data_IF_457787684297
#
_entry.id   IF_457787684297
#
_cell.length_a   1.000
_cell.length_b   1.000
_cell.length_c   1.000
_cell.angle_alpha   90.00
_cell.angle_beta   90.00
_cell.angle_gamma   90.00
#
_symmetry.space_group_name_H-M   'P 1'
#
loop_
_entity.id
_entity.type
_entity.pdbx_description
1 polymer ?
#
# COMPACT_ATOMS: atom_id res chain seq x y z
N UNK A 1 -6.47 4.17 28.11
CA UNK A 1 -7.41 4.12 26.31
C UNK A 1 -7.18 2.29 26.51
N UNK A 2 -8.07 2.08 27.47
CA UNK A 2 -8.40 0.86 27.61
C UNK A 2 -7.88 -0.06 26.14
N UNK A 3 -6.87 -1.09 27.11
CA UNK A 3 -7.32 -2.63 26.84
C UNK A 3 -8.16 -3.39 25.90
N UNK A 4 -9.07 -3.36 24.97
CA UNK A 4 -9.88 -3.64 24.86
C UNK A 4 -9.36 -5.51 24.51
N UNK A 5 -9.38 -6.28 25.47
CA UNK A 5 -9.15 -7.99 25.13
C UNK A 5 -10.55 -8.40 25.33
N UNK A 6 -10.76 -8.72 23.62
CA UNK A 6 -11.92 -9.04 23.30
C UNK A 6 -11.25 -10.51 22.97
N UNK A 7 -12.32 -11.23 24.47
CA UNK A 7 -11.86 -12.46 23.84
C UNK A 7 -10.84 -13.65 23.11
N UNK A 8 -9.49 -13.49 23.57
CA UNK A 8 -8.99 -14.62 23.29
C UNK A 8 -8.37 -15.02 21.81
N UNK A 9 -9.07 -14.07 20.66
CA UNK A 9 -8.18 -14.16 19.20
C UNK A 9 -8.00 -13.00 18.78
N UNK A 10 -6.71 -12.79 18.63
CA UNK A 10 -6.20 -12.56 17.66
C UNK A 10 -6.99 -11.68 16.38
N UNK A 11 -7.71 -10.80 16.86
CA UNK A 11 -8.10 -10.18 15.36
C UNK A 11 -7.34 -9.90 14.43
N UNK A 12 -7.52 -10.62 13.68
CA UNK A 12 -6.04 -10.12 12.56
C UNK A 12 -6.30 -9.73 11.70
N UNK A 13 -6.58 -8.02 11.63
CA UNK A 13 -6.45 -7.35 10.84
C UNK A 13 -5.47 -7.63 9.50
N UNK A 14 -6.24 -7.56 8.12
CA UNK A 14 -5.09 -7.71 7.40
C UNK A 14 -3.93 -6.75 6.94
N UNK A 15 -2.55 -7.47 7.23
CA UNK A 15 -1.30 -6.52 6.91
C UNK A 15 -1.27 -5.96 5.42
N UNK A 16 -0.83 -5.13 5.32
CA UNK A 16 -0.74 -4.93 4.24
C UNK A 16 0.51 -3.99 3.53
N UNK A 17 1.26 -4.18 2.76
CA UNK A 17 2.39 -3.25 2.27
C UNK A 17 2.10 -2.10 1.16
N UNK A 18 2.61 -1.20 1.75
CA UNK A 18 2.08 0.63 0.77
C UNK A 18 3.31 1.02 0.29
N UNK A 19 3.25 0.89 -1.17
CA UNK A 19 4.09 1.79 -2.30
C UNK A 19 3.44 2.66 -2.73
N UNK A 20 4.30 4.04 -2.67
CA UNK A 20 3.78 5.58 -3.07
C UNK A 20 5.03 6.06 -4.01
N UNK A 21 4.78 7.08 -4.70
CA UNK A 21 5.65 7.65 -5.59
C UNK A 21 6.60 8.31 -4.95
N UNK A 22 7.60 8.05 -5.75
CA UNK A 22 8.76 8.96 -5.03
C UNK A 22 9.02 10.55 -5.32
N UNK A 23 8.53 10.81 -6.37
CA UNK A 23 8.17 12.67 -6.69
C UNK A 23 7.64 12.88 -5.72
N UNK A 24 6.58 12.60 -4.79
CA UNK A 24 5.79 13.20 -4.04
C UNK A 24 6.11 12.54 -2.37
N UNK A 25 7.29 12.62 -2.39
CA UNK A 25 7.57 12.10 -0.88
C UNK A 25 8.43 13.05 0.13
N UNK A 26 9.11 14.04 -1.10
CA UNK A 26 8.93 15.04 -0.11
C UNK A 26 7.97 16.35 0.38
N UNK A 27 6.91 15.89 -0.69
CA UNK A 27 6.04 17.22 -0.47
C UNK A 27 4.95 16.63 0.37
N UNK A 28 4.33 15.28 0.51
CA UNK A 28 3.22 14.68 1.02
C UNK A 28 4.05 13.50 1.91
N UNK A 29 3.82 13.88 3.62
CA UNK A 29 4.11 12.83 4.20
C UNK A 29 3.43 10.99 4.04
N UNK A 30 1.87 11.46 3.77
CA UNK A 30 0.97 9.95 3.32
C UNK A 30 0.02 10.20 4.40
N UNK A 31 -0.23 11.38 5.02
CA UNK A 31 -0.58 11.57 6.58
C UNK A 31 -2.41 10.60 5.68
N UNK A 32 -3.06 11.16 4.78
CA UNK A 32 -4.56 10.52 4.76
C UNK A 32 -4.12 9.23 4.62
N UNK A 33 -2.94 8.48 3.58
CA UNK A 33 -3.04 6.93 3.57
C UNK A 33 -3.08 6.16 4.57
N UNK A 34 -2.50 6.41 5.93
CA UNK A 34 -2.69 6.17 7.17
C UNK A 34 -3.60 6.33 8.24
N UNK A 35 -4.23 7.42 7.86
CA UNK A 35 -5.96 7.93 8.37
C UNK A 35 -7.03 6.42 8.02
N UNK A 36 -6.73 6.49 6.43
CA UNK A 36 -7.57 5.69 5.96
C UNK A 36 -7.46 4.16 5.65
N UNK A 37 -6.22 3.67 5.70
CA UNK A 37 -5.97 2.69 6.41
C UNK A 37 -6.70 2.17 7.89
N UNK A 38 -6.32 2.96 8.73
CA UNK A 38 -6.03 2.91 10.18
C UNK A 38 -8.09 3.04 10.47
N UNK A 39 -8.53 3.67 9.64
CA UNK A 39 -10.36 4.05 9.68
C UNK A 39 -11.07 2.55 8.69
N UNK A 40 -10.82 1.99 8.06
CA UNK A 40 -11.44 0.87 6.95
C UNK A 40 -11.80 2.07 6.28
N UNK A 41 -10.96 2.89 5.49
CA UNK A 41 -12.00 3.84 4.44
C UNK A 41 -11.56 3.78 3.00
N UNK A 42 -12.04 4.25 2.26
CA UNK A 42 -11.48 4.88 0.91
C UNK A 42 -11.46 3.32 0.28
N UNK A 43 -10.08 2.32 -0.26
CA UNK A 43 -9.84 1.11 -0.57
C UNK A 43 -10.19 0.15 0.65
N UNK A 44 -10.32 0.77 1.58
CA UNK A 44 -10.26 -0.56 2.94
C UNK A 44 -11.72 -0.61 3.46
N UNK A 45 -12.56 -0.49 2.44
CA UNK A 45 -14.42 -0.29 3.17
C UNK A 45 -14.66 -1.88 3.29
N UNK A 46 -14.42 -3.00 2.14
CA UNK A 46 -14.71 -3.91 2.36
C UNK A 46 -13.76 -5.06 3.41
N UNK A 47 -12.56 -4.40 3.56
CA UNK A 47 -11.07 -4.89 4.52
C UNK A 47 -11.52 -4.44 6.08
N UNK A 48 -11.96 -3.51 6.06
CA UNK A 48 -12.18 -2.88 7.28
C UNK A 48 -10.67 -2.41 7.35
N UNK A 49 -10.51 -1.58 8.89
CA UNK A 49 -8.94 -1.38 9.19
C UNK A 49 -8.01 -2.54 8.68
N UNK A 50 -7.06 -2.06 8.90
CA UNK A 50 -5.78 -2.92 8.24
C UNK A 50 -4.36 -2.42 9.09
N UNK A 51 -3.28 -2.80 9.30
CA UNK A 51 -2.03 -2.89 9.49
C UNK A 51 -0.83 -2.62 8.66
N UNK A 52 -0.20 -1.56 8.84
CA UNK A 52 0.89 -1.21 7.89
C UNK A 52 1.89 -2.07 8.45
N UNK A 53 2.70 -3.06 7.27
CA UNK A 53 3.95 -3.54 7.99
C UNK A 53 5.07 -2.94 6.61
N UNK A 54 4.82 -1.80 6.42
CA UNK A 54 5.55 -1.16 5.50
C UNK A 54 5.14 0.58 4.79
N UNK A 55 6.05 1.31 4.25
CA UNK A 55 5.03 2.41 3.60
C UNK A 55 6.82 2.49 3.20
N UNK A 56 6.46 2.38 1.97
CA UNK A 56 7.63 2.81 0.94
C UNK A 56 7.38 3.44 -0.40
N UNK A 57 8.38 4.43 -0.92
CA UNK A 57 8.13 4.65 -2.39
C UNK A 57 8.39 3.75 -3.07
N UNK A 58 8.02 4.06 -4.48
CA UNK A 58 8.13 3.17 -5.83
C UNK A 58 9.83 3.52 -6.42
N UNK A 59 11.13 4.09 -5.40
CA UNK A 59 11.94 4.45 -5.80
C UNK A 59 12.28 4.74 -7.11
N UNK A 60 11.42 5.79 -7.32
CA UNK A 60 11.71 6.74 -8.74
C UNK A 60 10.96 5.86 -10.02
N UNK A 61 11.07 6.88 -11.23
CA UNK A 61 10.72 6.58 -12.41
C UNK A 61 11.82 5.78 -13.07
N UNK A 62 11.41 4.86 -13.72
CA UNK A 62 10.41 3.80 -14.68
C UNK A 62 9.56 2.79 -13.42
N UNK A 63 9.66 3.07 -12.23
CA UNK A 63 9.45 1.85 -11.04
C UNK A 63 9.88 0.89 -10.81
N UNK A 64 11.13 0.55 -11.83
CA UNK A 64 12.04 -0.25 -11.43
C UNK A 64 11.87 -1.22 -9.98
N UNK A 65 12.42 -0.30 -8.68
CA UNK A 65 12.70 -0.65 -7.44
C UNK A 65 11.70 -1.27 -6.79
N UNK A 66 10.32 -0.92 -7.51
CA UNK A 66 9.43 -0.94 -6.87
C UNK A 66 8.93 -2.98 -6.97
N UNK A 67 9.65 -3.72 -7.34
CA UNK A 67 9.37 -5.20 -7.55
C UNK A 67 10.53 -5.42 -6.18
N UNK A 68 11.62 -5.42 -5.82
CA UNK A 68 12.41 -5.95 -4.91
C UNK A 68 11.71 -5.10 -3.20
N UNK A 69 11.00 -3.94 -3.85
CA UNK A 69 10.13 -3.41 -2.19
C UNK A 69 8.96 -4.25 -1.95
N UNK A 70 7.92 -4.60 -3.62
CA UNK A 70 6.96 -5.59 -2.86
C UNK A 70 7.15 -6.75 -2.68
N UNK A 71 8.56 -7.52 -2.54
CA UNK A 71 9.09 -8.76 -2.21
C UNK A 71 9.03 -8.91 -0.94
N UNK A 72 10.30 -7.81 -0.10
CA UNK A 72 10.22 -7.26 0.81
C UNK A 72 9.27 -7.05 1.85
N UNK A 73 8.04 -6.07 1.25
CA UNK A 73 6.65 -6.36 2.27
C UNK A 73 6.16 -7.33 2.20
N UNK A 74 6.08 -8.42 1.83
CA UNK A 74 5.65 -9.79 1.60
C UNK A 74 6.49 -10.65 2.25
N UNK A 75 7.78 -10.65 2.54
CA UNK A 75 8.83 -11.04 3.62
C UNK A 75 8.67 -10.69 5.28
N UNK A 76 7.98 -9.37 5.22
CA UNK A 76 8.24 -8.56 6.31
C UNK A 76 6.16 -8.87 6.80
N UNK A 77 5.83 -9.92 6.18
CA UNK A 77 4.19 -10.39 6.46
C UNK A 77 3.09 -9.66 5.75
N UNK A 78 3.11 -8.51 4.84
CA UNK A 78 2.24 -8.20 4.27
C UNK A 78 1.18 -9.40 2.88
N UNK A 79 0.07 -9.40 3.68
CA UNK A 79 -0.91 -9.96 3.17
C UNK A 79 -1.51 -9.24 2.01
N UNK A 80 -0.94 -8.10 1.34
CA UNK A 80 -1.39 -7.30 0.03
C UNK A 80 -0.86 -6.18 0.06
N UNK A 81 -0.67 -6.18 -1.17
CA UNK A 81 0.16 -4.67 -2.16
C UNK A 81 -0.55 -3.68 -2.79
N UNK A 82 -0.65 -2.51 -1.37
CA UNK A 82 -1.56 -1.28 -1.99
C UNK A 82 -0.27 -0.34 -2.84
N UNK A 83 -0.57 0.00 -3.81
CA UNK A 83 -0.53 1.22 -4.91
C UNK A 83 -1.37 2.27 -4.10
N UNK A 84 -0.46 3.60 -3.57
CA UNK A 84 -1.41 4.54 -2.70
C UNK A 84 -1.67 4.80 -3.66
N UNK A 85 -2.49 6.18 -2.94
CA UNK A 85 -3.31 6.94 -4.75
C UNK A 85 -2.39 8.45 -5.80
N UNK A 86 -1.36 8.48 -4.95
CA UNK A 86 0.06 9.15 -5.85
C UNK A 86 0.41 8.69 -6.90
N UNK A 87 0.40 7.28 -6.75
CA UNK A 87 0.26 6.71 -8.24
C UNK A 87 -0.39 6.31 -9.07
N UNK A 88 -1.71 6.20 -8.55
CA UNK A 88 -2.78 5.61 -9.73
C UNK A 88 -3.89 6.57 -9.78
N UNK A 89 -4.06 7.79 -8.92
CA UNK A 89 -4.55 8.91 -8.87
C UNK A 89 -4.24 10.44 -9.13
N UNK A 90 -2.80 9.75 -9.50
CA UNK A 90 -1.76 11.54 -9.27
C UNK A 90 -1.85 12.44 -7.75
N UNK A 91 -2.65 12.27 -7.06
CA UNK A 91 -2.57 13.65 -5.76
C UNK A 91 -1.35 13.32 -5.38
N UNK A 92 -0.64 14.36 -4.53
CA UNK A 92 -1.51 15.62 -5.04
C UNK A 92 -1.13 16.08 -6.05
N UNK A 93 -0.23 15.68 -7.16
CA UNK A 93 0.52 16.21 -8.50
C UNK A 93 -0.60 16.62 -9.27
N UNK A 94 -1.46 15.44 -9.03
CA UNK A 94 -2.91 16.03 -10.16
C UNK A 94 -2.38 15.00 -11.53
N UNK A 95 -1.39 14.74 -11.43
CA UNK A 95 -0.64 13.23 -12.59
C UNK A 95 -0.61 12.14 -12.27
N UNK A 96 -1.18 11.11 -12.44
CA UNK A 96 -1.06 9.67 -12.40
C UNK A 96 0.02 9.30 -13.27
N UNK A 97 0.78 8.32 -12.29
CA UNK A 97 2.36 7.23 -12.74
C UNK A 97 1.78 6.89 -14.44
N UNK A 98 2.98 7.11 -14.88
CA UNK A 98 2.60 6.49 -16.33
C UNK A 98 3.42 5.25 -16.62
N UNK A 99 3.99 4.87 -16.11
CA UNK A 99 4.78 3.73 -15.96
C UNK A 99 3.64 2.72 -14.59
N UNK A 100 2.55 2.60 -14.61
CA UNK A 100 1.78 2.58 -13.08
C UNK A 100 1.32 0.64 -13.99
N UNK A 101 1.25 0.50 -14.98
CA UNK A 101 0.64 -0.60 -15.57
C UNK A 101 1.59 -1.46 -15.87
N UNK A 102 3.01 -1.16 -16.30
CA UNK A 102 4.18 -2.00 -16.54
C UNK A 102 4.52 -2.57 -14.96
N UNK A 103 4.97 -1.42 -14.05
CA UNK A 103 4.79 -1.56 -12.95
C UNK A 103 4.70 -2.63 -12.20
N UNK A 104 3.03 -2.07 -12.23
CA UNK A 104 2.01 -3.53 -11.62
C UNK A 104 2.18 -4.93 -11.61
N UNK A 105 2.06 -4.81 -13.70
CA UNK A 105 2.11 -6.11 -13.78
C UNK A 105 3.80 -6.84 -13.50
N UNK A 106 4.87 -6.31 -13.36
CA UNK A 106 6.03 -6.67 -13.06
C UNK A 106 5.99 -7.31 -11.46
N UNK A 107 5.45 -6.85 -10.74
CA UNK A 107 5.18 -6.44 -9.62
C UNK A 107 4.28 -8.18 -9.42
N UNK A 108 3.11 -8.14 -9.87
CA UNK A 108 2.55 -9.41 -10.15
C UNK A 108 3.07 -10.70 -10.59
N UNK A 109 3.88 -10.80 -11.59
CA UNK A 109 4.94 -11.71 -12.15
C UNK A 109 5.56 -12.19 -10.88
N UNK A 110 6.23 -11.31 -10.22
CA UNK A 110 7.57 -11.42 -9.27
C UNK A 110 6.72 -11.96 -8.07
N UNK A 111 5.89 -11.66 -7.86
CA UNK A 111 5.26 -12.39 -6.09
C UNK A 111 4.29 -12.97 -6.18
N UNK A 112 3.70 -13.32 -7.11
CA UNK A 112 2.44 -14.60 -7.49
C UNK A 112 1.30 -14.40 -7.25
N UNK A 113 -0.08 -14.98 -7.88
CA UNK A 113 -1.54 -14.71 -8.28
C UNK A 113 -2.10 -14.30 -6.92
N UNK A 114 -1.92 -14.88 -5.88
CA UNK A 114 -2.14 -14.97 -4.73
C UNK A 114 -2.11 -13.56 -3.73
N UNK A 115 -0.95 -12.68 -4.12
CA UNK A 115 -1.08 -11.73 -3.12
C UNK A 115 -2.10 -10.57 -3.63
N UNK A 116 -3.43 -9.87 -3.27
CA UNK A 116 -3.89 -8.90 -3.47
C UNK A 116 -2.96 -7.73 -3.44
N UNK A 117 -3.35 -7.31 -5.10
CA UNK A 117 -2.70 -5.84 -5.32
C UNK A 117 -4.23 -5.18 -4.72
N UNK A 118 -4.32 -3.79 -4.59
CA UNK A 118 -4.88 -2.53 -4.04
C UNK A 118 -4.44 -1.67 -4.47
N UNK A 119 -5.39 -0.91 -5.53
CA UNK A 119 -4.84 -0.07 -6.46
C UNK A 119 -4.90 1.47 -6.22
N UNK A 120 -5.38 1.90 -4.39
CA UNK A 120 -5.57 3.29 -4.24
C UNK A 120 -5.44 3.35 -3.04
N UNK A 121 -5.64 4.16 -1.89
CA UNK A 121 -5.90 4.33 -1.13
C UNK A 121 -6.69 4.68 -0.49
N UNK A 122 -6.80 6.62 -1.19
CA UNK A 122 -8.22 7.03 -0.58
C UNK A 122 -8.64 8.16 -2.13
#
# INVERSE_FOLDING_TARGET
MEIVIVQGRELTCMKVGIIRCMMTEDMCPGTTDFLVTREGKGAFKETGPVEIVGFVTCGGCPGKRAIPRAKMLIERGAEAIVFASCITRGNPIGYPCPHYADMRDCIIRAIGPDIRIIEYTH
#
